data_IF_452012480911
#
_entry.id   IF_452012480911
#
_cell.length_a   1.000
_cell.length_b   1.000
_cell.length_c   1.000
_cell.angle_alpha   90.00
_cell.angle_beta   90.00
_cell.angle_gamma   90.00
#
_symmetry.space_group_name_H-M   'P 1'
#
loop_
_entity.id
_entity.type
_entity.pdbx_description
1 polymer ?
#
# COMPACT_ATOMS: atom_id res chain seq x y z
N UNK A 1 -16.58 22.44 -20.65
CA UNK A 1 -17.52 22.83 -19.96
C UNK A 1 -17.47 22.42 -18.55
N UNK A 2 -17.65 23.22 -17.52
CA UNK A 2 -17.44 22.28 -16.26
C UNK A 2 -19.05 22.17 -15.88
N UNK A 3 -19.10 21.24 -15.68
CA UNK A 3 -21.01 19.96 -15.46
C UNK A 3 -20.74 20.51 -13.76
N UNK A 4 -22.05 20.18 -13.19
CA UNK A 4 -22.75 20.30 -12.22
C UNK A 4 -23.36 18.79 -11.51
N UNK A 5 -23.16 18.90 -10.03
CA UNK A 5 -23.71 17.26 -9.62
C UNK A 5 -24.84 17.39 -10.25
N UNK A 6 -26.13 18.00 -10.29
CA UNK A 6 -27.28 18.22 -11.12
C UNK A 6 -27.29 17.38 -12.24
N UNK A 7 -26.41 17.80 -12.83
CA UNK A 7 -26.02 17.09 -14.50
C UNK A 7 -25.78 15.90 -14.11
N UNK A 8 -25.44 15.24 -13.19
CA UNK A 8 -25.42 13.50 -12.89
C UNK A 8 -27.03 13.09 -12.59
N UNK A 9 -28.19 14.16 -12.20
CA UNK A 9 -29.50 13.23 -11.84
C UNK A 9 -30.55 12.67 -12.82
N UNK A 10 -29.80 13.36 -13.97
CA UNK A 10 -31.48 13.50 -15.24
C UNK A 10 -30.99 11.69 -15.42
N UNK A 11 -29.38 11.16 -15.94
CA UNK A 11 -29.25 9.90 -16.55
C UNK A 11 -29.31 9.08 -15.65
N UNK A 12 -29.25 9.43 -13.92
CA UNK A 12 -29.43 8.29 -13.34
C UNK A 12 -31.24 7.85 -13.13
N UNK A 13 -31.78 8.77 -12.97
CA UNK A 13 -32.99 9.13 -12.92
C UNK A 13 -33.53 8.06 -14.36
N UNK A 14 -33.28 8.37 -15.41
CA UNK A 14 -33.48 7.58 -16.39
C UNK A 14 -33.08 6.43 -16.46
N UNK A 15 -32.07 5.92 -16.28
CA UNK A 15 -31.47 4.55 -16.37
C UNK A 15 -32.09 3.78 -14.98
N UNK A 16 -32.13 3.91 -13.74
CA UNK A 16 -33.21 3.18 -12.77
C UNK A 16 -34.63 3.55 -13.22
N UNK A 17 -35.20 4.43 -13.66
CA UNK A 17 -36.48 4.70 -14.06
C UNK A 17 -36.32 3.29 -15.29
N UNK A 18 -35.97 3.08 -16.41
CA UNK A 18 -35.92 2.30 -17.45
C UNK A 18 -35.84 0.60 -17.06
N UNK A 19 -35.46 0.40 -15.50
CA UNK A 19 -35.07 -0.92 -14.67
C UNK A 19 -36.91 -1.17 -14.06
N UNK A 20 -37.77 -0.23 -14.12
CA UNK A 20 -38.56 -0.42 -13.62
C UNK A 20 -38.79 -0.39 -11.76
N UNK A 21 -37.71 1.21 -11.82
CA UNK A 21 -37.65 1.74 -10.46
C UNK A 21 -38.89 3.08 -10.24
N UNK A 22 -39.89 3.09 -8.91
CA UNK A 22 -40.22 4.55 -8.67
C UNK A 22 -38.83 5.24 -8.46
N UNK A 23 -38.82 6.52 -9.30
CA UNK A 23 -37.64 7.23 -8.82
C UNK A 23 -38.08 8.65 -8.25
N UNK A 24 -37.36 9.05 -7.16
CA UNK A 24 -37.31 10.44 -6.36
C UNK A 24 -36.49 11.27 -6.02
N UNK A 25 -35.85 12.80 -6.42
CA UNK A 25 -35.03 13.24 -5.91
C UNK A 25 -35.04 14.20 -4.97
N UNK A 26 -34.06 14.47 -4.35
CA UNK A 26 -33.96 15.23 -2.78
C UNK A 26 -35.37 14.67 -1.91
N UNK A 27 -35.23 13.33 -1.33
CA UNK A 27 -36.03 12.94 -0.36
C UNK A 27 -35.00 12.79 0.85
N UNK A 28 -35.49 13.33 1.85
CA UNK A 28 -35.12 13.54 3.39
C UNK A 28 -33.87 13.46 3.23
N UNK A 29 -32.83 14.53 2.77
CA UNK A 29 -31.45 14.65 2.24
C UNK A 29 -31.18 13.50 1.58
N UNK A 30 -31.48 12.96 0.58
CA UNK A 30 -31.06 11.96 -0.48
C UNK A 30 -31.27 12.23 -1.45
N UNK A 31 -29.84 12.75 -2.04
CA UNK A 31 -29.73 13.38 -3.73
C UNK A 31 -30.89 12.39 -4.89
N UNK A 32 -31.32 11.09 -4.29
CA UNK A 32 -31.97 10.42 -5.65
C UNK A 32 -31.98 9.30 -4.49
N UNK A 33 -33.98 8.77 -4.77
CA UNK A 33 -34.23 7.45 -3.68
C UNK A 33 -34.84 6.89 -5.27
N UNK A 34 -34.89 5.94 -4.75
CA UNK A 34 -35.58 4.58 -5.76
C UNK A 34 -35.76 3.28 -5.30
N UNK A 35 -37.74 2.61 -5.52
CA UNK A 35 -37.71 1.78 -4.99
C UNK A 35 -38.96 0.86 -5.96
N UNK A 36 -38.39 0.11 -5.87
CA UNK A 36 -39.38 -1.40 -6.68
C UNK A 36 -39.24 -2.26 -5.87
N UNK A 37 -40.71 -2.86 -5.32
CA UNK A 37 -41.16 -3.75 -4.84
C UNK A 37 -41.10 -3.63 -3.25
N UNK A 38 -39.74 -4.41 -2.71
CA UNK A 38 -39.21 -4.16 -1.43
C UNK A 38 -38.06 -3.38 -1.24
N UNK A 39 -37.61 -3.51 -2.41
CA UNK A 39 -36.15 -3.01 -2.65
C UNK A 39 -35.86 -1.19 -2.74
N UNK A 40 -35.19 -0.60 -1.64
CA UNK A 40 -34.66 0.94 -1.43
C UNK A 40 -33.33 0.78 -1.80
N UNK A 41 -33.39 2.18 -3.30
CA UNK A 41 -31.67 2.01 -3.74
C UNK A 41 -32.06 3.70 -3.26
N UNK A 42 -30.44 3.80 -2.69
CA UNK A 42 -30.12 5.32 -2.32
C UNK A 42 -29.16 5.60 -2.92
N UNK A 43 -28.93 6.76 -4.05
CA UNK A 43 -28.12 7.11 -4.69
C UNK A 43 -27.60 8.67 -4.41
N UNK A 44 -26.33 8.93 -3.78
CA UNK A 44 -25.51 10.21 -3.47
C UNK A 44 -24.85 10.50 -4.56
N UNK A 45 -25.21 11.47 -5.19
CA UNK A 45 -24.31 11.99 -6.41
C UNK A 45 -23.31 13.35 -5.97
N UNK A 46 -22.08 13.12 -7.15
CA UNK A 46 -21.29 14.28 -6.54
C UNK A 46 -20.14 14.29 -7.79
N UNK A 47 -19.51 15.16 -7.67
CA UNK A 47 -18.41 16.00 -9.03
C UNK A 47 -17.60 14.79 -9.09
N UNK A 48 -16.93 14.98 -7.53
CA UNK A 48 -16.00 14.57 -6.87
C UNK A 48 -15.94 13.34 -5.84
N UNK A 49 -14.96 12.28 -5.74
CA UNK A 49 -15.08 11.67 -4.64
C UNK A 49 -14.01 12.74 -3.43
N UNK A 50 -15.10 11.98 -2.85
CA UNK A 50 -14.44 13.10 -1.02
C UNK A 50 -14.79 12.48 0.04
N UNK A 51 -14.18 12.74 1.39
CA UNK A 51 -14.69 12.25 2.37
C UNK A 51 -16.14 12.37 2.91
N UNK A 52 -16.45 13.43 2.36
CA UNK A 52 -18.18 14.18 2.90
C UNK A 52 -19.03 12.90 2.36
N UNK A 53 -18.55 12.81 0.58
CA UNK A 53 -19.67 11.83 0.05
C UNK A 53 -19.59 10.83 0.74
N UNK A 54 -18.45 9.94 1.71
CA UNK A 54 -18.16 8.63 2.18
C UNK A 54 -18.71 9.08 3.60
N UNK A 55 -19.30 9.67 4.03
CA UNK A 55 -19.64 10.40 5.45
C UNK A 55 -21.19 9.80 4.81
N UNK A 56 -22.15 10.53 3.94
CA UNK A 56 -23.37 10.70 3.50
C UNK A 56 -23.50 9.45 3.32
N UNK A 57 -22.81 8.80 2.38
CA UNK A 57 -23.16 7.07 1.94
C UNK A 57 -23.28 6.44 3.31
N UNK A 58 -22.49 6.29 3.75
CA UNK A 58 -22.22 5.52 5.14
C UNK A 58 -23.37 5.85 5.98
N UNK A 59 -24.00 7.13 6.11
CA UNK A 59 -24.90 6.75 6.61
C UNK A 59 -26.31 6.77 6.36
N UNK A 60 -26.26 6.31 5.13
CA UNK A 60 -27.59 5.87 4.03
C UNK A 60 -27.90 4.83 4.29
N UNK A 61 -26.59 3.92 4.68
CA UNK A 61 -26.49 2.54 4.79
C UNK A 61 -27.15 1.87 6.23
N UNK A 62 -27.19 3.13 6.82
CA UNK A 62 -28.53 2.99 8.39
C UNK A 62 -30.14 2.77 7.90
N UNK A 63 -30.49 2.92 6.43
CA UNK A 63 -31.86 2.99 5.75
C UNK A 63 -31.86 1.83 5.24
N UNK A 64 -30.91 1.82 4.22
CA UNK A 64 -31.17 1.12 3.05
C UNK A 64 -29.60 0.16 3.13
N UNK A 65 -29.17 -1.36 2.47
CA UNK A 65 -28.55 -1.70 1.86
C UNK A 65 -28.08 -1.38 0.34
N UNK A 66 -28.91 -0.82 -0.21
CA UNK A 66 -28.63 -1.07 -1.48
C UNK A 66 -28.19 0.61 -1.81
N UNK A 67 -26.81 1.06 -0.88
CA UNK A 67 -26.74 2.24 -1.68
C UNK A 67 -25.51 2.50 -2.44
N UNK A 68 -25.08 3.61 -3.57
CA UNK A 68 -25.05 3.79 -4.55
C UNK A 68 -23.92 5.27 -4.15
N UNK A 69 -22.76 5.34 -4.65
CA UNK A 69 -22.03 6.29 -5.42
C UNK A 69 -22.17 6.94 -6.61
N UNK A 70 -22.71 8.30 -7.21
CA UNK A 70 -22.89 8.38 -8.74
C UNK A 70 -21.35 9.30 -8.94
N UNK A 71 -20.52 9.08 -9.31
CA UNK A 71 -19.69 9.94 -10.05
C UNK A 71 -19.55 10.33 -11.71
N UNK A 72 -19.35 11.47 -11.90
CA UNK A 72 -18.55 11.35 -13.40
C UNK A 72 -17.43 10.49 -13.72
N UNK A 73 -17.58 9.92 -15.23
CA UNK A 73 -16.33 9.21 -15.38
C UNK A 73 -15.49 9.70 -15.29
N UNK A 74 -14.08 9.02 -14.77
CA UNK A 74 -12.85 9.78 -14.59
C UNK A 74 -12.34 9.96 -15.88
N UNK A 75 -11.48 11.09 -16.56
CA UNK A 75 -10.72 10.85 -17.91
C UNK A 75 -9.56 9.52 -17.56
N UNK A 76 -9.30 9.93 -16.22
CA UNK A 76 -7.69 9.11 -16.03
C UNK A 76 -7.96 8.04 -16.12
N UNK A 77 -7.10 6.93 -15.89
CA UNK A 77 -6.86 5.61 -16.44
C UNK A 77 -7.73 4.67 -15.26
N UNK A 78 -8.82 4.11 -14.76
CA UNK A 78 -9.45 3.26 -14.29
C UNK A 78 -8.67 2.58 -13.16
N UNK A 79 -7.53 2.01 -13.70
CA UNK A 79 -5.91 1.28 -13.48
C UNK A 79 -5.02 1.88 -12.58
N UNK A 80 -5.30 3.30 -12.16
CA UNK A 80 -4.31 4.78 -11.53
C UNK A 80 -4.67 3.66 -10.20
N UNK A 81 -3.26 4.00 -9.37
CA UNK A 81 -3.31 3.47 -8.16
C UNK A 81 -4.59 4.44 -7.11
N UNK A 82 -4.92 5.50 -7.23
CA UNK A 82 -6.13 6.57 -7.21
C UNK A 82 -6.88 5.61 -7.36
N UNK A 83 -7.79 5.49 -8.11
CA UNK A 83 -9.09 4.75 -8.66
C UNK A 83 -9.29 3.44 -8.28
N UNK A 84 -8.17 2.72 -8.39
CA UNK A 84 -8.00 1.33 -7.84
C UNK A 84 -7.88 1.44 -6.02
N UNK A 85 -7.30 2.54 -5.23
CA UNK A 85 -7.81 2.78 -4.01
C UNK A 85 -9.47 3.46 -3.61
N UNK A 86 -9.65 4.17 -4.68
CA UNK A 86 -11.44 4.36 -4.10
C UNK A 86 -12.24 3.30 -4.60
N UNK A 87 -11.93 2.35 -5.48
CA UNK A 87 -12.49 1.16 -5.32
C UNK A 87 -12.84 0.35 -4.61
N UNK A 88 -11.60 -0.09 -4.18
CA UNK A 88 -11.43 -0.88 -2.53
C UNK A 88 -11.46 -0.34 -2.17
N UNK A 89 -12.07 0.96 -1.62
CA UNK A 89 -12.39 1.61 -0.24
C UNK A 89 -14.09 1.73 -0.12
N UNK A 90 -14.45 2.06 -1.62
CA UNK A 90 -16.00 1.55 -1.46
C UNK A 90 -16.48 0.48 -1.55
N UNK A 91 -16.03 -0.78 -1.80
CA UNK A 91 -16.14 -2.19 -1.73
C UNK A 91 -15.95 -2.77 -0.43
N UNK A 92 -14.81 -2.00 0.57
CA UNK A 92 -14.44 -2.07 2.27
C UNK A 92 -15.89 -1.43 2.52
N UNK A 93 -16.96 -0.55 2.33
CA UNK A 93 -17.19 0.09 2.84
C UNK A 93 -18.97 -0.40 2.29
N UNK A 94 -18.68 -1.65 1.13
CA UNK A 94 -20.38 -2.28 0.95
C UNK A 94 -21.11 -1.19 0.37
N UNK A 95 -20.51 0.30 -0.29
CA UNK A 95 -21.42 1.05 -1.45
C UNK A 95 -21.05 1.11 -2.91
N UNK A 96 -22.38 0.45 -3.23
CA UNK A 96 -22.05 0.62 -5.29
C UNK A 96 -21.47 2.02 -5.73
N UNK A 97 -21.26 1.78 -6.72
CA UNK A 97 -20.44 2.70 -7.79
C UNK A 97 -21.16 2.75 -8.90
N UNK A 98 -21.24 4.10 -9.18
CA UNK A 98 -21.75 4.12 -10.56
C UNK A 98 -21.24 5.27 -11.90
N UNK A 99 -20.78 5.26 -12.48
CA UNK A 99 -20.03 6.02 -13.37
C UNK A 99 -21.15 6.80 -14.26
N UNK A 100 -21.51 8.19 -14.41
CA UNK A 100 -21.97 8.83 -15.85
C UNK A 100 -20.86 9.67 -16.26
N UNK A 101 -20.93 9.14 -17.93
CA UNK A 101 -20.37 9.87 -18.75
C UNK A 101 -21.55 11.28 -19.26
N UNK A 102 -20.65 12.44 -19.09
CA UNK A 102 -22.14 13.40 -19.46
C UNK A 102 -21.38 13.78 -21.17
N UNK A 103 -21.92 13.17 -22.33
CA UNK A 103 -21.98 13.64 -23.45
C UNK A 103 -22.85 14.35 -23.70
N UNK A 104 -22.77 15.54 -24.87
CA UNK A 104 -23.27 17.14 -25.05
C UNK A 104 -24.76 16.31 -25.68
N UNK A 105 -24.84 14.69 -26.34
CA UNK A 105 -25.60 14.47 -26.94
C UNK A 105 -26.41 13.16 -26.86
N UNK A 106 -25.47 12.32 -25.78
CA UNK A 106 -26.00 11.51 -25.15
C UNK A 106 -25.36 10.98 -23.75
N UNK A 107 -25.70 11.16 -22.36
CA UNK A 107 -25.53 10.58 -20.71
C UNK A 107 -25.39 9.28 -21.17
N UNK A 108 -24.25 8.78 -20.89
CA UNK A 108 -24.23 7.06 -20.67
C UNK A 108 -23.66 7.02 -18.69
N UNK A 109 -24.95 5.99 -18.64
CA UNK A 109 -24.49 5.36 -17.04
C UNK A 109 -24.36 4.07 -17.57
N UNK A 110 -23.30 3.89 -16.68
CA UNK A 110 -21.96 2.41 -16.31
C UNK A 110 -22.21 2.48 -14.79
N UNK A 111 -22.86 1.46 -14.50
CA UNK A 111 -22.89 0.54 -13.32
C UNK A 111 -21.45 -0.17 -13.01
N UNK A 112 -20.64 0.04 -12.09
CA UNK A 112 -19.09 -0.22 -11.92
C UNK A 112 -19.44 -1.61 -11.21
N UNK A 113 -20.17 -1.53 -9.71
CA UNK A 113 -20.48 -2.88 -9.23
C UNK A 113 -21.62 -2.60 -8.22
N UNK A 114 -22.31 -3.24 -7.84
CA UNK A 114 -23.26 -3.33 -6.68
C UNK A 114 -22.56 -3.20 -5.30
N UNK A 115 -23.37 -3.02 -4.02
CA UNK A 115 -22.94 -3.26 -3.04
C UNK A 115 -23.17 -4.43 -2.65
N UNK A 116 -22.45 -5.01 -1.99
CA UNK A 116 -22.15 -6.47 -1.48
C UNK A 116 -21.27 -6.79 -0.68
N UNK A 117 -21.47 -7.62 0.21
CA UNK A 117 -20.43 -8.17 0.93
C UNK A 117 -18.95 -8.23 1.25
N UNK A 118 -18.20 -7.46 1.51
CA UNK A 118 -16.90 -8.03 1.24
C UNK A 118 -15.90 -8.09 2.46
N UNK A 119 -15.42 -9.53 2.39
CA UNK A 119 -14.57 -10.16 3.06
C UNK A 119 -13.00 -10.37 2.21
N UNK A 120 -12.38 -9.23 2.40
CA UNK A 120 -10.46 -9.07 2.36
C UNK A 120 -9.72 -10.47 2.85
N UNK A 121 -9.16 -10.99 1.53
CA UNK A 121 -8.11 -11.46 1.99
C UNK A 121 -7.10 -11.22 2.59
N UNK A 122 -6.24 -11.30 3.97
CA UNK A 122 -5.03 -10.82 4.46
C UNK A 122 -4.10 -11.22 3.26
N UNK A 123 -3.23 -10.74 3.28
CA UNK A 123 -1.74 -10.84 2.58
C UNK A 123 -0.78 -11.17 3.93
N UNK A 124 -0.83 -12.62 3.70
CA UNK A 124 0.08 -13.58 4.63
C UNK A 124 1.42 -13.32 4.44
N UNK A 125 1.66 -13.11 2.87
CA UNK A 125 3.19 -12.83 2.63
C UNK A 125 4.07 -11.59 2.70
N UNK A 126 3.08 -10.58 2.68
CA UNK A 126 3.68 -9.43 3.28
C UNK A 126 3.62 -9.24 4.88
N UNK A 127 2.65 -9.82 5.49
CA UNK A 127 2.67 -9.97 7.12
C UNK A 127 3.99 -10.34 7.66
N UNK A 128 4.24 -11.67 6.84
CA UNK A 128 5.51 -12.42 7.43
C UNK A 128 7.04 -11.37 7.07
N UNK A 129 7.18 -11.04 5.99
CA UNK A 129 7.46 -9.94 5.23
C UNK A 129 8.03 -9.11 6.77
N UNK A 130 6.95 -8.32 6.98
CA UNK A 130 6.97 -7.23 7.94
C UNK A 130 7.79 -7.69 9.34
N UNK A 131 7.23 -8.94 9.83
CA UNK A 131 7.89 -9.63 10.95
C UNK A 131 9.17 -10.04 10.44
N UNK A 132 9.83 -10.44 9.73
CA UNK A 132 11.01 -10.79 9.54
C UNK A 132 11.91 -9.65 9.80
N UNK A 133 11.36 -8.46 8.69
CA UNK A 133 11.89 -7.32 9.38
C UNK A 133 12.03 -6.31 10.39
N UNK A 134 11.25 -6.73 11.34
CA UNK A 134 10.97 -6.12 12.38
C UNK A 134 12.06 -7.18 13.24
N UNK A 135 12.22 -8.45 13.51
CA UNK A 135 12.75 -9.33 13.71
C UNK A 135 14.51 -9.54 13.81
N UNK A 136 14.89 -8.76 12.71
CA UNK A 136 15.74 -8.60 12.22
C UNK A 136 17.09 -7.63 12.49
N UNK A 137 16.40 -6.87 12.82
CA UNK A 137 17.10 -5.62 13.33
C UNK A 137 17.44 -5.98 15.05
N UNK A 138 18.36 -5.12 15.49
CA UNK A 138 18.96 -5.11 16.51
C UNK A 138 18.57 -4.16 17.63
N UNK A 139 18.42 -3.18 16.60
CA UNK A 139 18.35 -1.71 17.06
C UNK A 139 16.81 -0.61 16.18
N UNK A 140 15.96 -0.20 17.22
CA UNK A 140 14.66 0.83 16.30
C UNK A 140 15.67 1.96 16.13
N UNK A 141 16.44 2.04 14.74
CA UNK A 141 17.15 3.47 14.83
C UNK A 141 15.99 4.29 13.71
N UNK A 142 15.25 3.78 13.34
CA UNK A 142 13.92 4.28 12.00
C UNK A 142 13.00 5.14 13.14
N UNK A 143 12.75 6.63 13.17
CA UNK A 143 11.69 7.30 13.62
C UNK A 143 11.06 7.23 12.76
N UNK A 144 9.25 7.06 12.78
CA UNK A 144 8.39 6.49 12.30
C UNK A 144 8.14 8.41 11.76
N UNK A 145 7.72 8.22 10.28
CA UNK A 145 7.30 9.67 9.87
C UNK A 145 8.40 10.48 9.22
N UNK A 146 9.88 9.93 9.22
CA UNK A 146 10.94 10.41 8.88
C UNK A 146 10.74 10.18 7.10
N UNK A 147 11.11 11.47 6.41
CA UNK A 147 11.42 11.49 5.13
C UNK A 147 12.57 11.77 4.63
N UNK A 148 13.42 11.46 3.82
CA UNK A 148 14.61 11.72 2.89
C UNK A 148 15.43 11.34 3.68
N UNK A 149 15.47 10.24 5.03
CA UNK A 149 16.84 9.80 5.48
C UNK A 149 16.81 8.71 4.94
N UNK A 150 18.29 7.79 5.29
CA UNK A 150 18.66 6.70 4.92
C UNK A 150 18.26 5.37 6.17
N UNK A 151 16.79 4.86 5.58
CA UNK A 151 16.37 4.12 6.60
C UNK A 151 17.30 2.58 6.80
N UNK A 152 17.46 1.99 8.10
CA UNK A 152 18.10 1.29 8.87
C UNK A 152 17.02 0.03 8.84
N UNK A 153 17.46 -0.84 7.68
CA UNK A 153 17.02 -1.95 7.15
C UNK A 153 17.63 -3.19 8.17
N UNK A 154 17.02 -4.23 8.10
CA UNK A 154 17.53 -5.78 8.45
C UNK A 154 18.50 -6.40 7.18
N UNK A 155 18.23 -6.05 6.20
CA UNK A 155 19.83 -5.76 5.47
C UNK A 155 20.57 -5.37 5.60
N UNK A 156 20.38 -4.23 5.56
CA UNK A 156 21.71 -3.17 5.90
C UNK A 156 22.24 -3.33 7.24
N UNK A 157 21.64 -3.98 7.93
CA UNK A 157 22.10 -4.14 9.47
C UNK A 157 23.03 -4.94 9.54
N UNK A 158 22.21 -6.50 8.64
CA UNK A 158 23.10 -7.56 8.63
C UNK A 158 24.52 -7.21 7.18
N UNK A 159 24.28 -6.44 6.51
CA UNK A 159 25.86 -5.92 5.61
C UNK A 159 26.84 -5.59 6.67
N UNK A 160 26.94 -4.72 7.54
CA UNK A 160 27.36 -4.13 8.82
C UNK A 160 28.07 -5.05 9.64
N UNK A 161 26.96 -6.23 10.07
CA UNK A 161 27.37 -7.04 10.89
C UNK A 161 29.02 -8.04 10.04
N UNK A 162 28.51 -8.46 8.59
CA UNK A 162 29.58 -9.26 7.87
C UNK A 162 30.64 -8.38 7.55
N UNK A 163 30.45 -6.80 7.13
CA UNK A 163 31.84 -5.81 7.41
C UNK A 163 32.64 -6.11 8.47
N UNK A 164 31.92 -5.83 9.66
CA UNK A 164 32.54 -6.17 11.29
C UNK A 164 33.51 -7.56 11.08
N UNK A 165 32.40 -8.60 10.63
CA UNK A 165 33.39 -9.74 10.54
C UNK A 165 34.78 -9.89 9.57
N UNK A 166 34.57 -9.02 8.08
CA UNK A 166 35.35 -8.75 7.74
C UNK A 166 36.56 -8.14 7.61
N UNK A 167 36.38 -6.76 8.88
CA UNK A 167 37.03 -5.81 9.09
C UNK A 167 38.10 -6.80 10.07
N UNK A 168 37.64 -7.52 10.75
CA UNK A 168 38.70 -7.99 12.18
C UNK A 168 39.46 -9.63 11.52
N UNK A 169 38.65 -10.42 10.66
CA UNK A 169 38.67 -11.60 9.83
C UNK A 169 39.88 -11.29 8.86
N UNK A 170 39.41 -10.52 7.90
CA UNK A 170 40.35 -10.20 6.47
C UNK A 170 39.76 -10.72 5.29
N UNK A 171 39.98 -11.89 5.18
CA UNK A 171 39.42 -12.16 4.09
C UNK A 171 38.47 -13.60 4.44
N UNK A 172 37.27 -13.49 4.21
CA UNK A 172 36.12 -14.29 4.37
C UNK A 172 35.48 -15.14 3.44
N UNK A 173 35.20 -16.35 3.52
CA UNK A 173 33.89 -16.99 2.49
C UNK A 173 32.99 -17.09 3.29
N UNK A 174 31.56 -16.84 2.68
CA UNK A 174 29.88 -16.75 3.30
C UNK A 174 29.77 -17.86 3.88
N UNK A 175 30.42 -19.26 3.95
CA UNK A 175 30.08 -20.00 5.02
C UNK A 175 30.84 -20.17 6.24
N UNK A 176 32.36 -19.44 6.51
CA UNK A 176 32.88 -18.64 7.64
C UNK A 176 31.90 -17.75 7.80
N UNK A 177 31.66 -16.73 7.52
CA UNK A 177 30.70 -15.92 7.68
C UNK A 177 29.42 -16.08 8.70
N UNK A 178 28.78 -17.22 7.78
CA UNK A 178 27.74 -17.46 8.37
C UNK A 178 28.00 -18.38 9.85
N UNK A 179 29.19 -19.53 10.05
CA UNK A 179 29.81 -19.66 11.44
C UNK A 179 29.53 -18.44 12.21
N UNK A 180 30.54 -17.51 12.22
CA UNK A 180 30.11 -16.33 13.19
C UNK A 180 28.85 -15.48 13.19
N UNK A 181 27.72 -16.28 12.71
CA UNK A 181 26.44 -15.57 12.91
C UNK A 181 25.70 -15.04 12.01
N UNK A 182 26.03 -14.33 10.95
CA UNK A 182 26.02 -13.45 9.86
C UNK A 182 24.47 -14.02 9.44
N UNK A 183 24.24 -15.36 9.68
CA UNK A 183 22.73 -15.65 8.60
C UNK A 183 23.10 -15.86 7.70
N UNK A 184 21.33 -16.77 7.52
CA UNK A 184 21.14 -17.49 6.11
C UNK A 184 21.36 -16.29 4.67
N UNK A 185 21.21 -14.96 5.12
CA UNK A 185 21.50 -14.05 3.75
C UNK A 185 22.88 -13.95 3.56
N UNK A 186 23.98 -14.48 4.00
CA UNK A 186 25.43 -14.13 3.90
C UNK A 186 25.63 -13.87 2.37
N UNK A 187 24.96 -15.29 1.74
CA UNK A 187 25.39 -15.39 0.39
C UNK A 187 24.96 -14.35 -0.54
N UNK A 188 23.60 -13.99 -0.13
CA UNK A 188 22.90 -13.37 -1.26
C UNK A 188 23.47 -11.64 -1.08
N UNK A 189 23.77 -11.39 0.20
CA UNK A 189 24.18 -9.97 0.50
C UNK A 189 25.65 -10.16 -0.14
N UNK A 190 26.56 -10.62 0.00
CA UNK A 190 27.74 -10.81 -0.86
C UNK A 190 27.67 -10.63 -2.26
N UNK A 191 26.88 -11.29 -2.72
CA UNK A 191 26.64 -12.06 -4.08
C UNK A 191 25.73 -10.59 -4.94
N UNK A 192 25.27 -10.09 -4.15
CA UNK A 192 23.94 -9.10 -4.27
C UNK A 192 24.89 -7.64 -4.56
N UNK A 193 25.82 -7.51 -2.85
CA UNK A 193 26.57 -6.17 -3.07
C UNK A 193 26.10 -4.82 -3.35
N UNK A 194 25.04 -4.67 -2.97
CA UNK A 194 23.78 -3.70 -3.33
C UNK A 194 24.74 -2.54 -2.81
N UNK A 195 25.54 -2.35 -1.71
CA UNK A 195 26.20 -1.29 -1.11
C UNK A 195 27.48 -0.93 -1.39
N UNK A 196 28.35 -1.84 -2.64
CA UNK A 196 29.37 -2.04 -2.88
C UNK A 196 30.61 -1.91 -1.59
N UNK A 197 30.05 -2.25 -0.95
CA UNK A 197 30.64 -3.13 0.70
C UNK A 197 32.24 -4.00 0.86
N UNK A 198 31.82 -4.95 -0.32
CA UNK A 198 32.26 -6.00 -0.12
C UNK A 198 33.00 -6.29 -1.97
N UNK A 199 34.75 -6.93 -1.55
CA UNK A 199 35.28 -6.86 -2.59
C UNK A 199 35.76 -8.72 -2.97
N UNK A 200 35.74 -9.34 -4.16
CA UNK A 200 35.43 -10.51 -4.29
C UNK A 200 37.30 -11.04 -4.64
N UNK A 201 38.05 -11.17 -3.83
CA UNK A 201 39.45 -11.50 -3.85
C UNK A 201 39.49 -12.44 -4.55
N UNK A 202 38.74 -13.80 -4.63
CA UNK A 202 38.93 -15.12 -4.73
C UNK A 202 37.34 -16.00 -4.92
N UNK A 203 37.58 -17.27 -5.62
CA UNK A 203 36.07 -17.91 -5.58
C UNK A 203 35.49 -18.07 -4.38
N UNK A 204 34.93 -17.27 -3.98
CA UNK A 204 33.71 -17.67 -2.90
C UNK A 204 34.28 -17.22 -1.49
N UNK A 205 35.72 -16.07 -1.91
CA UNK A 205 36.07 -15.45 -0.73
C UNK A 205 35.96 -13.85 -1.17
N UNK A 206 36.28 -12.97 0.26
CA UNK A 206 35.22 -11.87 -0.11
C UNK A 206 36.09 -11.16 1.20
N UNK A 207 35.99 -9.91 0.59
CA UNK A 207 36.96 -8.85 2.15
C UNK A 207 36.03 -7.55 2.22
N UNK A 208 36.61 -6.74 2.76
CA UNK A 208 36.06 -5.63 3.01
C UNK A 208 36.51 -4.47 2.29
N UNK A 209 35.74 -3.42 0.73
CA UNK A 209 36.07 -2.18 0.45
C UNK A 209 36.48 -1.70 1.04
N UNK A 210 36.46 -0.39 0.80
CA UNK A 210 37.27 1.09 0.97
C UNK A 210 35.87 1.33 1.28
N UNK A 211 34.71 1.34 0.48
CA UNK A 211 33.29 2.04 0.74
C UNK A 211 32.24 1.13 2.29
N UNK A 212 32.85 -0.06 2.44
CA UNK A 212 32.89 -1.10 3.44
C UNK A 212 33.03 -0.35 4.83
N UNK A 213 34.71 -0.06 4.77
CA UNK A 213 35.28 0.84 5.72
C UNK A 213 34.43 2.19 5.98
N UNK A 214 34.38 3.14 4.80
CA UNK A 214 33.87 4.33 5.29
C UNK A 214 32.16 3.89 5.87
N UNK A 215 31.38 2.79 5.24
CA UNK A 215 30.16 2.58 6.04
C UNK A 215 29.84 2.10 7.87
N UNK A 216 31.77 1.71 7.78
CA UNK A 216 31.62 1.41 9.22
C UNK A 216 31.33 2.66 10.17
N UNK A 217 32.41 2.99 9.60
CA UNK A 217 32.22 4.71 10.31
C UNK A 217 31.00 5.54 10.28
N UNK A 218 30.42 5.49 9.44
CA UNK A 218 28.42 6.13 9.01
C UNK A 218 27.81 5.53 10.09
N UNK A 219 27.97 4.41 10.50
CA UNK A 219 27.26 3.47 10.86
C UNK A 219 27.86 2.97 12.38
N UNK A 220 28.63 3.86 13.33
CA UNK A 220 29.18 3.33 13.98
C UNK A 220 29.08 3.00 15.42
N UNK A 221 27.76 3.33 15.64
CA UNK A 221 26.87 2.40 16.82
C UNK A 221 26.94 1.13 16.60
N UNK A 222 26.19 0.63 15.93
CA UNK A 222 25.59 -0.55 15.43
C UNK A 222 26.74 -1.64 15.05
N UNK A 223 28.19 -0.84 14.46
CA UNK A 223 29.62 -1.37 14.29
C UNK A 223 30.08 -1.85 15.42
N UNK A 224 30.34 -0.72 16.50
CA UNK A 224 30.50 -1.10 18.14
C UNK A 224 29.82 -1.97 18.45
N UNK A 225 27.94 -2.04 18.19
CA UNK A 225 27.36 -3.34 18.84
C UNK A 225 28.21 -4.42 18.26
N UNK A 226 28.28 -4.49 16.92
CA UNK A 226 28.42 -5.91 16.38
C UNK A 226 30.41 -6.97 16.40
N UNK A 227 31.23 -5.31 16.76
CA UNK A 227 32.26 -5.74 17.01
C UNK A 227 32.26 -6.18 18.55
N UNK A 228 32.07 -5.58 19.62
CA UNK A 228 31.71 -6.26 20.57
C UNK A 228 31.15 -7.70 20.84
N UNK A 229 29.93 -7.71 20.15
CA UNK A 229 29.60 -9.48 20.05
C UNK A 229 30.28 -10.21 19.30
N UNK A 230 31.31 -9.88 18.19
CA UNK A 230 32.49 -10.79 17.86
C UNK A 230 33.67 -10.91 18.59
N UNK A 231 33.89 -10.30 19.68
CA UNK A 231 34.72 -10.25 20.70
C UNK A 231 34.01 -11.36 22.06
N UNK A 232 33.38 -10.98 22.53
CA UNK A 232 32.35 -12.26 23.37
C UNK A 232 32.14 -13.37 23.27
N UNK A 233 32.05 -13.71 21.92
CA UNK A 233 31.68 -15.06 21.32
C UNK A 233 33.13 -15.71 20.97
N UNK A 234 34.64 -14.94 21.27
CA UNK A 234 35.77 -15.65 21.06
C UNK A 234 36.03 -15.72 22.07
N UNK A 235 35.66 -16.24 23.12
CA UNK A 235 35.75 -16.59 24.52
C UNK A 235 35.10 -17.69 24.52
#
# INVERSE_FOLDING_TARGET
MSFKERDLYDPIYEYLTNQGYLVRGEVKDCDLVAIKGNELVIVELKKNFSVDLMIQATDRQRISSGVYVALPRPKASLRSAKWRGIRRLLRRLEIGLIFVTLNLSNPRVELVFHPAPYNPRKNSKAREGIIKEVQGRYKDSNKGGSSRKKIMTAYRENAIFIACCLEKEGVLSATELKGLGTGDKTYSILYKNYYGWFDKVARGQYTLSHQGRLALEEYSDIAHHYRQKLNDGAS
#
